data_IF_720272708577
#
_entry.id   IF_720272708577
#
_cell.length_a   1.000
_cell.length_b   1.000
_cell.length_c   1.000
_cell.angle_alpha   90.00
_cell.angle_beta   90.00
_cell.angle_gamma   90.00
#
_symmetry.space_group_name_H-M   'P 1'
#
loop_
_entity.id
_entity.type
_entity.pdbx_description
1 polymer ?
#
# COMPACT_ATOMS: atom_id res chain seq x y z
N UNK A 1 13.47 -29.01 42.70
CA UNK A 1 12.74 -28.29 42.13
C UNK A 1 13.20 -26.41 42.30
N UNK A 2 12.98 -25.79 41.15
CA UNK A 2 12.24 -25.67 40.36
C UNK A 2 12.51 -25.17 39.21
N UNK A 3 12.35 -25.00 37.85
CA UNK A 3 12.91 -24.24 37.11
C UNK A 3 11.90 -23.48 36.89
N UNK A 4 12.32 -21.82 37.27
CA UNK A 4 11.44 -21.26 36.04
C UNK A 4 11.36 -20.70 35.04
N UNK A 5 10.37 -21.36 34.65
CA UNK A 5 9.73 -21.44 32.89
C UNK A 5 9.28 -20.04 32.96
N UNK A 6 10.26 -19.10 32.31
CA UNK A 6 9.60 -17.83 31.75
C UNK A 6 8.42 -17.72 31.02
N UNK A 7 7.11 -17.61 31.37
CA UNK A 7 5.90 -17.49 30.17
C UNK A 7 6.43 -16.98 29.01
N UNK A 8 5.70 -17.24 28.05
CA UNK A 8 5.98 -16.79 26.55
C UNK A 8 5.22 -15.27 26.84
N UNK A 9 6.17 -14.43 26.13
CA UNK A 9 5.18 -12.92 26.41
C UNK A 9 3.44 -13.43 25.53
N UNK A 10 3.55 -12.81 26.58
CA UNK A 10 1.87 -12.24 26.45
C UNK A 10 2.00 -11.30 24.74
N UNK A 11 1.09 -11.40 24.08
CA UNK A 11 0.96 -10.44 22.92
C UNK A 11 0.83 -8.91 23.23
N UNK A 12 2.05 -8.61 22.59
CA UNK A 12 1.91 -6.92 22.85
C UNK A 12 1.29 -6.09 23.11
N UNK A 13 0.17 -5.30 23.83
CA UNK A 13 -0.52 -4.67 23.83
C UNK A 13 -0.55 -3.61 22.50
N UNK A 14 -1.47 -3.42 22.08
CA UNK A 14 -1.75 -2.36 20.87
C UNK A 14 -1.19 -0.90 21.40
N UNK A 15 -0.03 -1.09 21.23
CA UNK A 15 0.68 0.24 21.29
C UNK A 15 0.73 1.12 20.75
N UNK A 16 1.88 2.43 21.48
CA UNK A 16 2.32 3.11 20.24
C UNK A 16 3.31 2.92 18.44
N UNK A 17 4.11 1.69 19.23
CA UNK A 17 4.97 1.57 17.95
C UNK A 17 4.24 0.60 17.53
N UNK A 18 3.55 0.04 17.69
CA UNK A 18 2.98 -1.11 16.80
C UNK A 18 1.62 -0.15 15.52
N UNK A 19 1.02 1.01 15.82
CA UNK A 19 0.57 1.93 15.17
C UNK A 19 1.63 2.49 14.15
N UNK A 20 2.82 2.48 14.88
CA UNK A 20 3.79 3.37 13.60
C UNK A 20 4.31 2.19 12.74
N UNK A 21 4.42 0.94 12.94
CA UNK A 21 4.91 -0.12 12.32
C UNK A 21 3.70 -0.30 11.44
N UNK A 22 2.72 -0.04 11.77
CA UNK A 22 1.28 -0.38 10.87
C UNK A 22 0.93 0.09 9.93
N UNK A 23 1.37 1.85 9.99
CA UNK A 23 1.50 3.09 8.81
C UNK A 23 3.03 2.52 7.80
N UNK A 24 3.72 2.34 7.97
CA UNK A 24 5.43 1.59 8.04
C UNK A 24 4.56 0.37 7.13
N UNK A 25 4.47 -0.67 7.21
CA UNK A 25 4.12 -1.93 6.90
C UNK A 25 2.98 -1.15 5.38
N UNK A 26 1.81 -0.36 5.91
CA UNK A 26 1.17 0.03 4.36
C UNK A 26 1.74 0.98 3.46
N UNK A 27 3.43 1.85 3.88
CA UNK A 27 4.09 2.18 2.47
C UNK A 27 5.01 1.16 2.05
N UNK A 28 5.31 0.20 2.71
CA UNK A 28 5.93 -0.90 1.86
C UNK A 28 4.82 -1.62 0.89
N UNK A 29 3.85 -1.92 1.55
CA UNK A 29 2.90 -2.48 0.87
C UNK A 29 1.98 -1.54 -0.70
N UNK A 30 2.20 -0.47 -0.49
CA UNK A 30 2.03 0.55 -1.36
C UNK A 30 3.24 0.44 -2.50
N UNK A 31 3.76 0.43 -2.21
CA UNK A 31 5.46 0.53 -2.95
C UNK A 31 5.59 -0.68 -3.86
N UNK A 32 5.39 -1.96 -3.10
CA UNK A 32 5.75 -3.29 -3.36
C UNK A 32 4.20 -3.42 -4.42
N UNK A 33 2.60 -2.44 -4.50
CA UNK A 33 2.09 -2.83 -5.53
C UNK A 33 1.07 -4.36 -4.82
N UNK A 34 1.94 -4.45 -3.74
CA UNK A 34 1.17 -5.92 -3.13
C UNK A 34 -0.47 -5.24 -2.29
N UNK A 35 -1.21 -5.04 -3.08
CA UNK A 35 -3.17 -5.04 -3.18
C UNK A 35 -3.52 -6.20 -2.32
N UNK A 36 -3.06 -6.94 -2.20
CA UNK A 36 -3.89 -7.94 -1.15
C UNK A 36 -3.55 -8.33 0.52
N UNK A 37 -1.38 -7.46 0.53
CA UNK A 37 -1.60 -6.84 1.32
C UNK A 37 -2.06 -5.72 2.08
N UNK A 38 -1.95 -4.61 1.14
CA UNK A 38 -3.13 -3.39 1.16
C UNK A 38 -4.32 -3.86 1.94
N UNK A 39 -4.94 -5.06 1.58
CA UNK A 39 -6.41 -5.52 2.13
C UNK A 39 -6.47 -5.94 3.31
N UNK A 40 -4.95 -7.05 3.51
CA UNK A 40 -4.92 -7.34 4.64
C UNK A 40 -4.56 -6.33 5.86
N UNK A 41 -4.21 -5.13 5.39
CA UNK A 41 -3.95 -4.12 6.22
C UNK A 41 -4.99 -3.04 6.91
N UNK A 42 -6.15 -3.61 5.72
CA UNK A 42 -7.30 -2.60 5.81
C UNK A 42 -8.26 -2.93 6.57
N UNK A 43 -8.95 -2.22 7.52
CA UNK A 43 -10.28 -3.02 8.09
C UNK A 43 -11.12 -3.82 7.41
N UNK A 44 -11.87 -4.71 8.00
CA UNK A 44 -12.86 -5.37 7.12
C UNK A 44 -14.17 -4.66 6.61
N UNK A 45 -13.96 -3.84 6.52
CA UNK A 45 -15.18 -2.92 6.65
C UNK A 45 -14.84 -2.34 5.16
N UNK A 46 -13.67 -1.96 4.81
CA UNK A 46 -12.67 -0.75 4.04
C UNK A 46 -11.85 -1.58 3.23
N UNK A 47 -11.78 -2.83 2.83
CA UNK A 47 -10.74 -4.10 2.87
C UNK A 47 -10.93 -4.26 1.09
N UNK A 48 -12.09 -4.18 0.73
CA UNK A 48 -12.55 -4.46 -0.61
C UNK A 48 -12.18 -2.64 -1.39
N UNK A 49 -12.67 -1.88 -0.73
CA UNK A 49 -12.52 -0.64 -1.42
C UNK A 49 -10.87 -0.63 -1.95
N UNK A 50 -10.26 -0.98 -0.84
CA UNK A 50 -8.38 -0.30 -0.54
C UNK A 50 -7.79 -1.26 -1.45
N UNK A 51 -8.13 -2.26 -1.98
CA UNK A 51 -7.80 -3.97 -2.76
C UNK A 51 -7.95 -2.90 -4.20
N UNK A 52 -9.18 -2.72 -4.47
CA UNK A 52 -9.92 -1.56 -5.96
C UNK A 52 -8.83 -0.82 -6.07
N UNK A 53 -9.09 0.36 -5.13
CA UNK A 53 -8.42 1.38 -5.73
C UNK A 53 -6.76 1.12 -5.85
N UNK A 54 -6.09 0.53 -4.92
CA UNK A 54 -4.63 0.32 -5.25
C UNK A 54 -4.84 -0.58 -6.39
N UNK A 55 -5.88 -1.84 -7.02
CA UNK A 55 -5.78 -2.68 -8.36
C UNK A 55 -5.65 -1.75 -9.22
N UNK A 56 -6.85 -0.55 -9.37
CA UNK A 56 -6.77 0.06 -10.95
C UNK A 56 -5.73 0.86 -11.27
N UNK A 57 -4.65 1.16 -10.27
CA UNK A 57 -3.71 1.78 -10.58
C UNK A 57 -2.56 0.91 -11.61
N UNK A 58 -2.94 -0.58 -11.70
CA UNK A 58 -2.24 -1.62 -12.01
C UNK A 58 -2.88 -1.54 -13.95
N UNK A 59 -1.96 -1.26 -14.62
CA UNK A 59 -2.24 -1.58 -16.34
C UNK A 59 -2.72 -2.58 -16.21
N UNK A 60 -3.96 -2.61 -17.29
CA UNK A 60 -4.70 -3.55 -17.60
C UNK A 60 -4.12 -4.34 -19.45
N UNK A 61 -4.65 -4.95 -19.94
CA UNK A 61 -4.38 -5.41 -21.21
C UNK A 61 -4.89 -3.99 -22.07
N UNK A 62 -6.24 -3.43 -21.83
CA UNK A 62 -6.53 -2.33 -22.56
C UNK A 62 -5.65 -1.23 -22.50
N UNK A 63 -4.72 -1.22 -21.66
CA UNK A 63 -3.99 -0.01 -21.29
C UNK A 63 -2.77 -0.29 -22.27
N UNK A 64 -3.02 -1.23 -23.06
CA UNK A 64 -1.51 -1.54 -24.34
C UNK A 64 -1.79 -1.72 -25.52
N UNK A 65 -3.20 -1.04 -26.07
CA UNK A 65 -3.77 -0.69 -27.31
C UNK A 65 -2.11 -0.46 -28.03
N UNK A 66 -1.23 0.54 -27.48
CA UNK A 66 -0.19 1.19 -28.52
C UNK A 66 0.73 2.02 -27.69
N UNK A 67 1.62 1.36 -27.63
CA UNK A 67 3.16 1.67 -26.46
C UNK A 67 3.37 3.17 -26.68
N UNK A 68 2.98 4.07 -27.55
CA UNK A 68 3.00 5.32 -26.62
C UNK A 68 2.38 6.17 -26.26
N UNK A 69 0.96 5.51 -25.39
CA UNK A 69 -0.13 5.82 -24.62
C UNK A 69 0.25 5.00 -23.38
N UNK A 70 1.29 4.00 -23.16
CA UNK A 70 2.05 3.89 -22.13
C UNK A 70 2.48 4.58 -21.37
N UNK A 71 3.68 4.83 -22.25
CA UNK A 71 4.82 5.90 -22.40
C UNK A 71 4.23 7.14 -21.54
N UNK A 72 3.09 8.14 -22.25
CA UNK A 72 2.21 9.05 -21.60
C UNK A 72 1.87 8.65 -20.72
N UNK A 73 1.29 7.77 -19.75
CA UNK A 73 1.06 7.42 -18.50
C UNK A 73 2.02 7.17 -17.85
N UNK A 74 3.01 6.22 -18.14
CA UNK A 74 4.04 6.09 -17.16
C UNK A 74 5.73 6.39 -17.71
N UNK A 75 5.78 7.50 -17.91
CA UNK A 75 7.13 8.18 -18.43
C UNK A 75 8.38 7.48 -18.00
N UNK A 76 8.02 6.69 -16.63
CA UNK A 76 9.96 5.81 -16.15
C UNK A 76 9.40 4.94 -16.38
N UNK A 77 8.68 4.62 -17.37
CA UNK A 77 9.05 2.95 -17.51
C UNK A 77 10.06 2.60 -18.38
N UNK A 78 10.49 1.39 -17.77
CA UNK A 78 11.98 1.29 -18.34
C UNK A 78 11.87 0.02 -20.04
N UNK A 79 12.50 0.25 -20.66
CA UNK A 79 12.59 -0.87 -22.22
C UNK A 79 12.55 -2.18 -21.63
N UNK A 80 13.18 -2.16 -20.67
CA UNK A 80 13.38 -3.77 -19.81
C UNK A 80 11.36 -4.63 -19.41
N UNK A 81 10.78 -3.60 -18.98
CA UNK A 81 9.69 -3.72 -18.57
C UNK A 81 8.90 -3.79 -19.74
N UNK A 82 8.72 -2.87 -20.72
CA UNK A 82 8.06 -2.86 -21.93
C UNK A 82 8.17 -4.12 -22.76
N UNK A 83 9.32 -5.13 -23.08
CA UNK A 83 10.21 -6.38 -23.69
C UNK A 83 8.95 -7.13 -22.96
N UNK A 84 8.93 -7.16 -21.54
CA UNK A 84 8.62 -8.37 -20.25
C UNK A 84 7.01 -8.22 -21.04
N UNK A 85 6.06 -7.01 -20.93
CA UNK A 85 5.22 -6.51 -21.68
C UNK A 85 4.43 -7.42 -22.79
N UNK A 86 5.28 -6.81 -23.73
CA UNK A 86 5.21 -7.28 -25.01
C UNK A 86 5.26 -9.08 -24.91
N UNK A 87 6.23 -9.53 -24.65
CA UNK A 87 6.71 -11.14 -24.65
C UNK A 87 5.45 -11.35 -23.61
N UNK A 88 4.91 -11.03 -22.74
CA UNK A 88 3.91 -11.61 -22.26
C UNK A 88 2.58 -11.47 -23.22
N UNK A 89 2.45 -10.20 -23.57
CA UNK A 89 1.10 -10.33 -24.86
C UNK A 89 1.23 -11.00 -25.87
N UNK A 90 2.44 -11.29 -26.37
CA UNK A 90 2.03 -12.43 -27.50
C UNK A 90 2.26 -13.95 -27.30
N UNK A 91 2.72 -14.06 -26.22
CA UNK A 91 2.44 -15.54 -25.16
C UNK A 91 1.39 -15.73 -24.74
N UNK A 92 -0.09 -14.82 -24.56
CA UNK A 92 -0.75 -14.47 -23.99
C UNK A 92 -0.82 -15.00 -22.54
N UNK A 93 0.07 -14.39 -21.81
CA UNK A 93 0.11 -15.42 -20.52
C UNK A 93 -0.22 -14.03 -19.35
N UNK A 94 -1.08 -14.17 -18.87
CA UNK A 94 -1.75 -13.02 -17.79
C UNK A 94 -1.12 -13.22 -16.42
N UNK A 95 -0.33 -13.86 -16.24
CA UNK A 95 0.35 -13.87 -14.92
C UNK A 95 1.56 -13.32 -15.14
N UNK A 96 2.69 -12.91 -16.43
CA UNK A 96 3.55 -12.97 -16.81
C UNK A 96 3.09 -11.07 -17.09
N UNK A 97 2.05 -11.48 -17.46
CA UNK A 97 1.70 -9.54 -18.30
C UNK A 97 1.14 -9.15 -16.75
N UNK A 98 0.54 -9.50 -15.61
CA UNK A 98 0.57 -8.88 -14.36
C UNK A 98 1.44 -8.52 -13.67
N UNK A 99 2.36 -8.93 -13.45
CA UNK A 99 3.69 -9.09 -12.66
C UNK A 99 4.93 -7.56 -13.45
N UNK A 100 4.62 -7.75 -14.73
CA UNK A 100 5.15 -6.69 -15.57
C UNK A 100 4.43 -5.41 -15.17
N UNK A 101 3.18 -5.46 -15.35
CA UNK A 101 2.35 -4.61 -14.82
C UNK A 101 2.82 -3.75 -13.83
N UNK A 102 2.61 -4.60 -12.62
CA UNK A 102 3.45 -3.98 -11.19
C UNK A 102 4.65 -3.29 -11.05
N UNK A 103 5.78 -3.61 -12.33
CA UNK A 103 6.72 -3.07 -12.60
C UNK A 103 6.85 -1.95 -13.07
N UNK A 104 5.21 -1.73 -14.02
CA UNK A 104 5.43 -0.48 -14.85
C UNK A 104 4.80 0.17 -13.23
N UNK A 105 3.82 -0.09 -12.36
CA UNK A 105 3.50 1.51 -11.25
C UNK A 105 4.70 1.62 -10.62
N UNK A 106 5.55 0.00 -10.12
CA UNK A 106 7.06 0.58 -9.11
C UNK A 106 7.84 1.28 -9.72
N UNK A 107 8.35 1.72 -10.74
CA UNK A 107 9.04 2.44 -11.87
C UNK A 107 8.44 3.76 -11.86
N UNK A 108 7.34 4.03 -11.92
CA UNK A 108 6.69 5.39 -11.80
C UNK A 108 6.46 6.27 -10.70
N UNK A 109 5.70 5.10 -9.76
CA UNK A 109 5.35 5.54 -8.11
C UNK A 109 6.11 5.22 -6.98
N UNK A 110 6.01 6.14 -6.01
CA UNK A 110 6.73 6.25 -4.67
C UNK A 110 5.77 6.54 -3.89
N UNK A 111 5.32 5.84 -2.41
CA UNK A 111 4.96 6.93 -1.72
C UNK A 111 6.18 6.43 0.00
N UNK A 112 6.52 7.55 0.36
CA UNK A 112 7.57 8.45 1.41
C UNK A 112 6.56 8.35 2.60
N UNK A 113 6.35 7.95 3.80
CA UNK A 113 5.76 8.46 4.86
C UNK A 113 7.13 9.38 5.61
N UNK A 114 6.76 10.37 5.50
CA UNK A 114 8.21 11.49 5.77
C UNK A 114 8.12 11.61 7.36
N UNK A 115 6.78 11.42 8.25
CA UNK A 115 6.85 11.51 9.34
C UNK A 115 5.05 10.83 10.12
N UNK A 116 5.62 10.53 11.41
CA UNK A 116 4.23 9.47 11.87
C UNK A 116 4.00 10.51 13.43
N UNK A 117 3.06 11.64 13.54
CA UNK A 117 2.91 11.88 14.42
C UNK A 117 1.66 11.37 15.35
N UNK A 118 1.56 12.25 16.87
CA UNK A 118 0.30 12.12 17.48
C UNK A 118 -0.75 10.89 17.18
N UNK A 119 0.19 9.72 17.54
CA UNK A 119 -0.36 8.60 17.91
C UNK A 119 -1.17 8.64 19.20
N UNK A 120 -2.27 8.22 18.83
CA UNK A 120 -3.24 8.32 20.45
C UNK A 120 -4.25 6.95 20.28
N UNK A 121 -3.73 6.19 20.98
CA UNK A 121 -4.53 4.58 21.35
C UNK A 121 -5.46 4.93 22.28
N UNK A 122 -6.63 4.56 21.74
CA UNK A 122 -8.44 4.74 23.03
C UNK A 122 -8.19 3.03 22.36
N UNK A 123 -8.49 3.05 23.96
CA UNK A 123 -9.20 1.65 24.39
C UNK A 123 -8.81 0.57 24.26
N UNK A 124 -7.43 0.43 23.28
CA UNK A 124 -6.75 -0.64 23.01
C UNK A 124 -7.79 -1.42 21.99
N UNK A 125 -8.63 -0.61 21.21
CA UNK A 125 -9.28 -0.55 20.21
C UNK A 125 -9.14 -0.08 18.92
N UNK A 126 -9.28 1.16 18.96
CA UNK A 126 -8.74 2.39 18.59
C UNK A 126 -8.06 3.00 18.53
N UNK A 127 -7.05 3.40 17.05
CA UNK A 127 -6.31 4.69 17.32
C UNK A 127 -6.54 5.89 16.61
N UNK A 128 -5.68 6.89 16.60
CA UNK A 128 -5.46 7.64 15.40
C UNK A 128 -4.08 8.50 15.43
N UNK A 129 -4.07 8.51 14.06
CA UNK A 129 -1.89 8.67 13.97
C UNK A 129 -2.33 10.14 12.60
N UNK A 130 -1.49 10.86 13.25
CA UNK A 130 -1.08 12.01 12.08
C UNK A 130 -0.05 11.41 10.90
N UNK A 131 -0.89 11.14 9.82
CA UNK A 131 1.17 11.07 8.71
C UNK A 131 1.50 11.55 7.88
N UNK A 132 2.38 12.42 7.45
CA UNK A 132 2.81 13.17 6.74
C UNK A 132 2.94 12.03 5.44
N UNK A 133 2.87 12.02 4.39
CA UNK A 133 3.24 11.29 3.48
C UNK A 133 3.84 12.37 2.05
N UNK A 134 4.69 11.70 1.58
CA UNK A 134 5.54 12.15 0.08
C UNK A 134 5.19 11.35 -0.97
N UNK A 135 4.50 11.78 -2.39
CA UNK A 135 4.23 10.61 -3.30
C UNK A 135 4.21 11.20 -4.48
N UNK A 136 5.01 10.59 -5.27
CA UNK A 136 5.64 10.86 -6.72
C UNK A 136 4.92 10.04 -7.60
N UNK A 137 4.67 10.46 -8.75
CA UNK A 137 4.10 9.19 -9.93
C UNK A 137 4.62 9.94 -11.51
N UNK A 138 5.51 9.50 -12.45
CA UNK A 138 5.33 9.51 -13.34
C UNK A 138 7.01 10.78 -13.07
N UNK A 139 6.83 11.62 -13.52
CA UNK A 139 8.01 13.19 -13.73
C UNK A 139 7.35 13.84 -12.56
N UNK A 140 6.44 13.82 -12.20
CA UNK A 140 5.73 14.80 -11.19
C UNK A 140 6.42 15.01 -9.83
N UNK A 141 6.20 16.38 -9.27
CA UNK A 141 7.40 16.85 -8.06
C UNK A 141 6.85 15.81 -7.31
N UNK A 142 7.53 15.64 -5.99
CA UNK A 142 6.83 14.96 -4.70
C UNK A 142 5.35 15.45 -4.15
N UNK A 143 4.51 14.81 -4.17
CA UNK A 143 3.34 16.16 -3.18
C UNK A 143 3.17 15.53 -2.05
N UNK A 144 3.37 16.30 -1.54
CA UNK A 144 3.45 16.12 0.27
C UNK A 144 1.84 16.55 1.06
N UNK A 145 1.33 15.53 1.97
CA UNK A 145 0.19 16.00 2.29
C UNK A 145 0.27 15.26 3.76
N UNK A 146 -0.86 15.90 4.69
CA UNK A 146 -0.58 15.45 6.07
C UNK A 146 -2.23 15.05 6.49
N UNK A 147 -2.33 13.94 6.93
CA UNK A 147 -3.93 13.38 7.23
C UNK A 147 -3.16 12.69 7.86
N UNK A 148 -5.01 12.75 8.88
CA UNK A 148 -5.01 11.40 10.01
C UNK A 148 -5.02 10.55 9.59
N UNK A 149 -4.96 9.17 10.62
CA UNK A 149 -5.55 7.54 10.02
C UNK A 149 -6.17 7.44 10.91
N UNK A 150 -7.09 6.93 11.09
CA UNK A 150 -8.21 5.91 11.81
C UNK A 150 -7.81 4.48 11.98
N UNK A 151 -7.68 3.97 13.02
CA UNK A 151 -7.04 2.64 12.63
C UNK A 151 -8.30 2.32 13.55
N UNK A 152 -8.22 0.49 13.73
CA UNK A 152 -8.79 -0.37 14.46
C UNK A 152 -7.88 -1.66 14.78
N UNK A 153 -8.29 -1.76 15.67
CA UNK A 153 -7.25 -3.33 16.00
C UNK A 153 -8.38 -4.43 15.96
N UNK A 154 -8.28 -5.01 15.00
CA UNK A 154 -9.40 -6.27 14.64
C UNK A 154 -8.07 -7.53 13.92
N UNK A 155 -8.12 -8.45 13.98
CA UNK A 155 -7.65 -9.76 14.04
C UNK A 155 -6.55 -9.83 14.08
N UNK A 156 -5.88 -9.25 15.12
CA UNK A 156 -5.06 -9.26 15.88
C UNK A 156 -3.81 -8.37 15.74
N UNK A 157 -4.45 -7.39 15.02
CA UNK A 157 -3.33 -5.89 14.49
C UNK A 157 -4.41 -4.86 14.35
N UNK A 158 -3.33 -3.66 14.13
CA UNK A 158 -3.98 -2.43 13.47
C UNK A 158 -4.31 -2.83 12.50
N UNK A 159 -5.45 -2.20 11.70
CA UNK A 159 -5.80 -1.57 10.77
C UNK A 159 -6.38 -0.24 10.07
N UNK A 160 -5.80 -0.19 8.69
CA UNK A 160 -6.76 1.24 8.45
C UNK A 160 -7.58 1.40 8.34
N UNK A 161 -8.55 2.08 8.59
CA UNK A 161 -10.02 1.87 8.72
C UNK A 161 -10.89 3.48 8.77
N UNK A 162 -10.31 4.59 7.69
CA UNK A 162 -10.36 5.96 7.13
C UNK A 162 -12.14 5.36 6.24
N UNK A 163 -12.92 6.47 6.88
CA UNK A 163 -14.42 6.51 5.99
C UNK A 163 -13.70 7.84 4.84
N UNK A 164 -14.18 7.63 3.60
CA UNK A 164 -14.15 8.81 2.37
C UNK A 164 -14.42 10.16 3.04
N UNK A 165 -13.83 10.82 3.49
CA UNK A 165 -14.16 11.97 3.61
C UNK A 165 -14.26 13.01 2.31
N UNK A 166 -15.14 12.61 1.34
CA UNK A 166 -15.69 13.06 0.52
C UNK A 166 -15.77 14.64 0.50
N UNK A 167 -14.08 15.56 0.50
CA UNK A 167 -14.60 16.60 0.67
C UNK A 167 -15.24 17.44 -0.43
N UNK A 168 -16.25 17.71 -0.86
CA UNK A 168 -17.11 18.08 -1.75
C UNK A 168 -16.32 19.40 -2.29
#
# INVERSE_FOLDING_TARGET
MLATLGAPAAGAAPNRDAVAEHVRAWEKAYNDVDTNKIGDLTCDKYRDREMANNESRIPTWDDFVKPTDLYAKFPKLTQETLDQLLDAAKRKDAAAFRQASVQVVRENSHLTVANIDKVNVIEAKNATVTVTTSTVWGNDSPKTSTSDWYLTYERDAWRYCNPVLTVR
#
